data_IF_838312916189
#
_entry.id   IF_838312916189
#
_cell.length_a   1.000
_cell.length_b   1.000
_cell.length_c   1.000
_cell.angle_alpha   90.00
_cell.angle_beta   90.00
_cell.angle_gamma   90.00
#
_symmetry.space_group_name_H-M   'P 1'
#
loop_
_entity.id
_entity.type
_entity.pdbx_description
1 polymer ?
#
# COMPACT_ATOMS: atom_id res chain seq x y z
N UNK A 1 13.00 -1.77 1.73
CA UNK A 1 13.33 -2.15 0.53
C UNK A 1 13.61 -1.59 -0.59
N UNK A 2 14.52 -1.97 -1.86
CA UNK A 2 14.79 -1.22 -3.17
C UNK A 2 13.83 -1.74 -3.95
N UNK A 3 13.28 -0.56 -4.99
CA UNK A 3 11.89 -1.36 -5.88
C UNK A 3 10.75 -1.24 -5.37
N UNK A 4 9.86 -1.99 -6.30
CA UNK A 4 8.47 -1.86 -6.14
C UNK A 4 8.42 -3.26 -5.40
N UNK A 5 6.83 -3.40 -4.64
CA UNK A 5 6.18 -4.36 -4.28
C UNK A 5 5.17 -4.78 -4.12
N UNK A 6 4.95 -6.01 -3.90
CA UNK A 6 3.61 -6.61 -3.94
C UNK A 6 3.14 -7.27 -2.72
N UNK A 7 1.92 -6.99 -2.14
CA UNK A 7 1.33 -6.88 -1.04
C UNK A 7 0.41 -8.40 -1.47
N UNK A 8 0.56 -9.33 -1.22
CA UNK A 8 -0.35 -10.39 -1.37
C UNK A 8 -1.36 -10.95 -0.56
N UNK A 9 -0.43 -10.88 0.29
CA UNK A 9 -1.35 -11.54 1.73
C UNK A 9 -1.12 -10.74 2.81
N UNK A 10 -2.26 -10.58 3.60
CA UNK A 10 -2.73 -9.29 4.91
C UNK A 10 -1.41 -9.31 6.42
N UNK A 11 -1.28 -8.27 6.83
CA UNK A 11 -0.39 -8.31 8.00
C UNK A 11 -0.24 -6.95 7.72
N UNK A 12 1.11 -6.38 8.36
CA UNK A 12 1.13 -5.13 8.59
C UNK A 12 3.14 -5.09 8.10
N UNK A 13 3.12 -3.69 7.37
CA UNK A 13 4.57 -3.49 7.25
C UNK A 13 4.82 -2.04 7.69
N UNK A 14 5.81 -2.10 8.40
CA UNK A 14 6.65 -0.55 8.57
C UNK A 14 7.97 -0.16 7.82
N UNK A 15 8.39 0.45 7.41
CA UNK A 15 10.02 0.64 6.67
C UNK A 15 9.13 1.48 5.53
N UNK A 16 10.47 1.47 4.97
CA UNK A 16 11.02 2.45 3.89
C UNK A 16 10.72 1.56 1.92
N UNK A 17 9.37 2.04 1.46
CA UNK A 17 9.52 0.97 0.19
C UNK A 17 10.33 1.92 -0.91
N UNK A 18 11.22 2.01 -2.15
CA UNK A 18 11.65 2.65 -2.82
C UNK A 18 11.31 3.02 -4.23
N UNK A 19 10.22 2.19 -4.71
CA UNK A 19 9.32 1.66 -5.73
C UNK A 19 7.98 1.72 -5.09
N UNK A 20 6.94 2.03 -6.42
CA UNK A 20 5.44 1.50 -6.33
C UNK A 20 5.26 0.51 -5.43
N UNK A 21 3.77 0.35 -4.75
CA UNK A 21 3.40 -0.13 -4.27
C UNK A 21 1.94 -0.32 -4.88
N UNK A 22 2.11 -2.34 -4.61
CA UNK A 22 0.21 -2.48 -5.10
C UNK A 22 -0.10 -3.44 -3.92
N UNK A 23 -1.09 -3.34 -3.71
CA UNK A 23 -2.14 -4.34 -2.61
C UNK A 23 -2.90 -5.17 -3.11
N UNK A 24 -2.90 -6.31 -3.51
CA UNK A 24 -3.39 -7.17 -4.22
C UNK A 24 -5.08 -7.32 -3.41
N UNK A 25 -6.27 -8.34 -4.70
CA UNK A 25 -7.39 -8.01 -4.39
C UNK A 25 -7.52 -8.78 -2.96
N UNK A 26 -8.74 -8.56 -1.94
CA UNK A 26 -9.01 -8.52 -0.92
C UNK A 26 -8.14 -8.83 0.29
N UNK A 27 -6.78 -8.53 -0.14
CA UNK A 27 -5.89 -8.17 0.97
C UNK A 27 -6.10 -6.89 2.25
N UNK A 28 -5.82 -7.22 3.13
CA UNK A 28 -6.10 -6.47 4.50
C UNK A 28 -4.71 -5.98 4.57
N UNK A 29 -4.18 -4.56 4.48
CA UNK A 29 -3.07 -4.08 4.98
C UNK A 29 -3.01 -3.00 5.82
N UNK A 30 -1.71 -3.01 7.05
CA UNK A 30 -1.44 -1.84 7.41
C UNK A 30 -0.12 -1.48 7.10
N UNK A 31 0.07 -0.15 6.62
CA UNK A 31 0.96 0.50 6.07
C UNK A 31 1.65 1.68 6.52
N UNK A 32 2.87 1.48 7.32
CA UNK A 32 3.56 2.69 7.79
C UNK A 32 4.56 2.70 7.09
N UNK A 33 5.40 3.75 7.69
CA UNK A 33 6.51 4.59 7.06
C UNK A 33 6.59 5.38 5.52
N UNK A 34 7.14 5.06 4.55
CA UNK A 34 7.41 5.56 3.51
C UNK A 34 7.29 4.84 2.31
N UNK A 35 6.34 5.51 1.49
CA UNK A 35 6.37 4.46 -0.32
C UNK A 35 6.83 5.63 -0.83
N UNK A 36 8.18 5.80 -1.91
CA UNK A 36 8.71 6.33 -3.00
C UNK A 36 7.93 6.86 -3.85
N UNK A 37 6.76 5.76 -4.39
CA UNK A 37 6.48 5.77 -5.35
C UNK A 37 4.94 5.69 -5.23
N UNK A 38 4.12 5.31 -6.50
CA UNK A 38 2.31 5.37 -6.49
C UNK A 38 2.00 4.18 -5.23
N UNK A 39 0.93 4.58 -4.65
CA UNK A 39 -0.22 3.43 -4.07
C UNK A 39 -1.27 2.73 -5.27
N UNK A 40 -1.13 1.52 -5.21
CA UNK A 40 -2.37 1.09 -6.16
C UNK A 40 -2.71 -0.07 -4.80
N UNK A 41 -3.94 0.10 -4.85
CA UNK A 41 -4.97 -0.96 -3.91
C UNK A 41 -6.38 -0.77 -5.48
N UNK A 42 -6.03 -2.66 -4.72
CA UNK A 42 -6.95 -2.94 -5.67
C UNK A 42 -8.24 -3.40 -4.86
N UNK A 43 -8.82 -3.86 -5.92
CA UNK A 43 -10.73 -4.33 -5.57
C UNK A 43 -10.81 -5.13 -4.40
N UNK A 44 -11.48 -4.54 -3.67
CA UNK A 44 -11.65 -5.80 -2.47
C UNK A 44 -10.43 -5.41 -1.33
N UNK A 45 -9.16 -5.18 -1.36
CA UNK A 45 -8.58 -4.41 -0.61
C UNK A 45 -8.79 -3.57 0.29
N UNK A 46 -8.07 -3.78 1.26
CA UNK A 46 -8.02 -2.92 2.65
C UNK A 46 -6.67 -2.12 3.30
N UNK A 47 -6.41 -0.84 2.92
CA UNK A 47 -5.37 -0.32 3.49
C UNK A 47 -5.77 0.53 4.43
N UNK A 48 -5.04 0.47 5.73
CA UNK A 48 -4.53 1.30 6.39
C UNK A 48 -3.75 2.13 6.60
N UNK A 49 -3.74 2.99 6.28
CA UNK A 49 -2.22 3.96 5.51
C UNK A 49 -1.74 5.03 6.60
N UNK A 50 -0.85 4.55 7.31
CA UNK A 50 -0.12 5.21 7.95
C UNK A 50 1.25 6.17 7.13
N UNK A 51 1.49 5.21 6.54
CA UNK A 51 2.84 5.88 5.60
C UNK A 51 2.97 7.00 4.51
N UNK A 52 3.96 7.89 4.34
CA UNK A 52 3.61 9.15 3.54
C UNK A 52 3.78 8.42 1.96
N UNK A 53 3.04 8.53 0.70
CA UNK A 53 3.06 8.17 -0.33
C UNK A 53 3.68 9.14 -0.60
N UNK A 54 4.79 9.26 -1.66
CA UNK A 54 5.42 10.66 -2.31
C UNK A 54 4.65 10.53 -3.86
N UNK A 55 4.21 9.67 -4.54
CA UNK A 55 3.85 9.92 -5.94
C UNK A 55 2.55 9.59 -4.95
N UNK A 56 1.65 9.12 -6.11
CA UNK A 56 -0.08 8.99 -6.50
C UNK A 56 -1.12 7.71 -5.95
N UNK A 57 -2.01 8.14 -5.41
CA UNK A 57 -2.68 6.86 -4.51
C UNK A 57 -3.76 6.60 -5.47
N UNK A 58 -4.03 5.66 -6.11
CA UNK A 58 -4.64 4.91 -6.52
C UNK A 58 -5.97 3.75 -6.29
N UNK A 59 -6.82 4.04 -5.86
CA UNK A 59 -8.20 3.30 -5.38
C UNK A 59 -9.04 2.47 -6.56
N UNK A 60 -8.39 1.57 -7.45
CA UNK A 60 -9.09 0.61 -7.94
C UNK A 60 -10.39 -0.40 -7.42
N UNK A 61 -11.05 0.20 -6.65
CA UNK A 61 -12.76 -0.38 -5.84
C UNK A 61 -12.23 -0.89 -4.33
N UNK A 62 -10.73 -0.69 -4.22
CA UNK A 62 -10.43 -1.22 -2.26
C UNK A 62 -11.35 0.10 -1.68
N UNK A 63 -10.40 -0.15 -0.18
CA UNK A 63 -10.67 0.63 0.69
C UNK A 63 -9.71 1.12 1.59
N UNK A 64 -9.83 2.72 1.09
CA UNK A 64 -8.24 3.08 1.92
C UNK A 64 -8.78 3.68 3.42
N UNK A 65 -8.70 3.74 4.65
CA UNK A 65 -8.26 4.25 6.00
C UNK A 65 -6.87 5.27 6.18
N UNK A 66 -7.67 6.12 7.23
CA UNK A 66 -6.12 6.80 7.93
C UNK A 66 -6.10 5.93 8.88
N UNK A 67 -4.96 5.54 8.97
CA UNK A 67 -4.13 4.68 10.40
C UNK A 67 -4.03 5.81 11.30
#
# INVERSE_FOLDING_TARGET
MAGDHLFSQSGEFDGLIGGDVTVAKGVELVLKGLVNGDLRIESGAVVRLGAMVGGQVFNNGGTLLAA
#
